data_IF_979838265789
#
_entry.id   IF_979838265789
#
_cell.length_a   1.000
_cell.length_b   1.000
_cell.length_c   1.000
_cell.angle_alpha   90.00
_cell.angle_beta   90.00
_cell.angle_gamma   90.00
#
_symmetry.space_group_name_H-M   'P 1'
#
loop_
_entity.id
_entity.type
_entity.pdbx_description
1 polymer ?
#
# COMPACT_ATOMS: atom_id res chain seq x y z
N UNK A 1 7.53 48.10 46.08
CA UNK A 1 7.67 47.13 46.01
C UNK A 1 6.38 46.47 45.00
N UNK A 2 5.15 47.74 44.40
CA UNK A 2 4.24 46.99 44.30
C UNK A 2 4.34 47.19 42.46
N UNK A 3 5.00 47.88 41.81
CA UNK A 3 5.47 47.81 40.32
C UNK A 3 6.15 46.47 39.76
N UNK A 4 7.26 46.04 41.24
CA UNK A 4 7.99 44.83 40.73
C UNK A 4 6.72 43.47 40.63
N UNK A 5 5.76 43.50 41.23
CA UNK A 5 5.07 42.41 41.42
C UNK A 5 3.98 42.47 39.84
N UNK A 6 3.11 43.59 39.37
CA UNK A 6 2.89 44.00 38.23
C UNK A 6 4.10 43.53 37.09
N UNK A 7 4.91 43.74 36.76
CA UNK A 7 5.84 43.31 36.08
C UNK A 7 6.17 41.74 35.96
N UNK A 8 5.73 41.27 37.17
CA UNK A 8 6.24 39.70 37.25
C UNK A 8 4.61 39.36 36.78
N UNK A 9 3.54 39.72 37.12
CA UNK A 9 2.32 39.03 36.57
C UNK A 9 2.13 39.34 34.95
N UNK A 10 2.59 40.58 34.46
CA UNK A 10 2.35 40.61 32.79
C UNK A 10 3.24 39.25 32.51
N UNK A 11 4.49 39.10 32.90
CA UNK A 11 5.28 38.52 31.98
C UNK A 11 4.99 37.01 32.61
N UNK A 12 4.31 36.67 33.38
CA UNK A 12 3.68 35.42 33.67
C UNK A 12 2.43 34.86 32.77
N UNK A 13 1.76 36.22 32.11
CA UNK A 13 0.51 36.04 31.78
C UNK A 13 0.65 35.67 29.82
N UNK A 14 1.76 36.36 29.41
CA UNK A 14 2.44 36.31 28.54
C UNK A 14 2.71 35.08 27.98
N UNK A 15 3.70 34.18 29.11
CA UNK A 15 4.15 32.63 28.85
C UNK A 15 3.27 32.11 28.79
N UNK A 16 2.31 32.35 29.71
CA UNK A 16 0.87 31.40 30.16
C UNK A 16 0.23 31.23 28.25
N UNK A 17 0.34 32.50 27.96
CA UNK A 17 -0.77 32.58 26.65
C UNK A 17 -0.22 31.86 25.28
N UNK A 18 1.61 32.44 26.04
CA UNK A 18 2.53 31.60 24.48
C UNK A 18 2.28 30.10 24.48
N UNK A 19 2.74 29.90 25.60
CA UNK A 19 2.39 28.15 26.23
C UNK A 19 1.45 27.36 25.88
N UNK A 20 0.20 27.85 26.06
CA UNK A 20 -0.84 27.36 25.72
C UNK A 20 -0.93 27.70 24.10
N UNK A 21 -1.12 28.42 23.57
CA UNK A 21 -0.80 28.55 22.35
C UNK A 21 -0.21 27.41 21.43
N UNK A 22 1.23 26.54 21.77
CA UNK A 22 2.54 26.30 21.81
C UNK A 22 1.79 25.12 21.54
N UNK A 23 1.24 25.13 22.82
CA UNK A 23 0.74 23.20 23.59
C UNK A 23 -0.08 22.75 22.54
N UNK A 24 -1.41 23.70 21.95
CA UNK A 24 -2.44 23.44 20.90
C UNK A 24 -1.83 23.39 19.44
N UNK A 25 -0.54 24.05 18.84
CA UNK A 25 -0.09 24.11 17.64
C UNK A 25 0.74 23.19 16.88
N UNK A 26 1.59 22.77 18.35
CA UNK A 26 2.55 21.19 17.82
C UNK A 26 2.00 19.87 17.74
N UNK A 27 1.10 19.37 18.33
CA UNK A 27 -0.09 18.27 18.00
C UNK A 27 -0.97 18.31 16.74
N UNK A 28 -1.59 19.72 16.59
CA UNK A 28 -2.06 19.90 15.30
C UNK A 28 -1.02 19.55 13.87
N UNK A 29 0.18 20.44 13.81
CA UNK A 29 0.92 20.17 13.10
C UNK A 29 1.79 18.75 12.82
N UNK A 30 1.85 18.22 13.61
CA UNK A 30 2.33 16.97 13.94
C UNK A 30 1.00 15.69 13.25
N UNK A 31 0.07 16.33 13.83
CA UNK A 31 -1.25 15.17 13.03
C UNK A 31 -1.70 15.53 11.06
N UNK A 32 -1.23 16.80 11.15
CA UNK A 32 -1.33 17.26 9.67
C UNK A 32 -0.19 16.80 9.16
N UNK A 33 1.20 16.54 9.14
CA UNK A 33 2.14 15.84 8.49
C UNK A 33 2.09 14.12 8.59
N UNK A 34 1.56 13.73 10.04
CA UNK A 34 0.99 12.00 9.80
C UNK A 34 -0.07 11.92 8.79
N UNK A 35 -1.24 12.64 8.77
CA UNK A 35 -3.07 13.19 7.49
C UNK A 35 -1.82 12.73 6.44
N UNK A 36 -0.99 13.69 5.80
CA UNK A 36 -0.59 13.61 4.79
C UNK A 36 -0.01 12.59 4.56
N UNK A 37 0.84 12.36 5.24
CA UNK A 37 1.58 10.82 4.74
C UNK A 37 0.86 9.79 4.39
N UNK A 38 -0.17 9.39 5.20
CA UNK A 38 -1.26 8.41 5.25
C UNK A 38 -2.07 8.19 4.10
N UNK A 39 -2.60 9.85 4.14
CA UNK A 39 -3.44 9.73 2.96
C UNK A 39 -2.93 9.56 1.66
N UNK A 40 -1.59 10.19 1.32
CA UNK A 40 -0.47 9.75 0.41
C UNK A 40 0.01 8.26 -0.08
N UNK A 41 -0.05 7.43 0.83
CA UNK A 41 0.02 5.58 1.02
C UNK A 41 -0.94 5.48 0.64
N UNK A 42 -2.30 5.64 1.11
CA UNK A 42 -3.84 5.05 0.86
C UNK A 42 -3.74 5.56 -0.83
N UNK A 43 -3.44 6.47 -1.21
CA UNK A 43 -3.39 7.03 -2.62
C UNK A 43 -2.52 6.23 -3.52
N UNK A 44 -1.75 5.91 -3.00
CA UNK A 44 -0.47 5.10 -3.52
C UNK A 44 -0.85 3.45 -3.70
N UNK A 45 -1.16 3.39 -2.15
CA UNK A 45 -1.75 1.51 -2.68
C UNK A 45 -3.26 1.31 -3.48
N UNK A 46 -4.28 2.37 -3.42
CA UNK A 46 -5.32 2.33 -4.56
C UNK A 46 -4.63 2.06 -5.66
N UNK A 47 -4.13 3.13 -6.54
CA UNK A 47 -3.29 2.74 -8.23
C UNK A 47 -2.75 1.66 -8.02
N UNK A 48 -1.90 0.80 -6.62
CA UNK A 48 -1.20 -0.15 -6.87
C UNK A 48 -2.32 -1.38 -7.62
N UNK A 49 -2.83 -1.30 -6.36
CA UNK A 49 -4.28 -2.04 -6.63
C UNK A 49 -4.76 -2.23 -7.64
N UNK A 50 -5.48 -1.62 -8.43
CA UNK A 50 -6.07 -0.78 -9.58
C UNK A 50 -4.72 -1.36 -11.12
N UNK A 51 -4.02 -1.27 -10.61
CA UNK A 51 -2.86 -1.50 -11.60
C UNK A 51 -2.46 -3.01 -11.40
N UNK A 52 -2.42 -3.73 -10.38
CA UNK A 52 -2.20 -4.98 -10.14
C UNK A 52 -3.64 -5.59 -11.04
N UNK A 53 -5.01 -5.65 -10.84
CA UNK A 53 -6.05 -5.80 -11.29
C UNK A 53 -6.25 -5.58 -12.83
N UNK A 54 -6.16 -4.93 -13.37
CA UNK A 54 -5.28 -4.47 -14.12
C UNK A 54 -4.93 -5.59 -15.11
N UNK A 55 -3.79 -5.82 -14.90
CA UNK A 55 -2.46 -7.15 -14.99
C UNK A 55 -2.48 -8.23 -14.89
N UNK A 56 -3.47 -8.44 -13.90
CA UNK A 56 -4.26 -9.71 -13.46
C UNK A 56 -5.47 -9.83 -14.53
N UNK A 57 -6.21 -9.33 -15.00
CA UNK A 57 -7.33 -9.09 -16.24
C UNK A 57 -6.09 -9.31 -17.69
N UNK A 58 -5.33 -8.75 -17.75
CA UNK A 58 -4.30 -9.29 -19.13
C UNK A 58 -3.68 -10.36 -18.82
N UNK A 59 -3.30 -10.85 -18.19
CA UNK A 59 -2.65 -12.10 -17.91
C UNK A 59 -3.79 -13.16 -18.10
N UNK A 60 -4.99 -13.06 -17.99
CA UNK A 60 -6.61 -14.03 -17.96
C UNK A 60 -6.83 -13.93 -19.05
N UNK A 61 -6.59 -12.43 -20.23
CA UNK A 61 -6.71 -12.56 -21.24
C UNK A 61 -5.81 -13.13 -22.38
N UNK A 62 -4.48 -12.60 -21.73
CA UNK A 62 -3.46 -14.01 -22.80
C UNK A 62 -3.82 -15.60 -22.49
N UNK A 63 -4.36 -16.19 -21.46
CA UNK A 63 -4.47 -17.38 -20.42
C UNK A 63 -5.58 -17.43 -22.10
N UNK A 64 -6.77 -17.20 -22.08
CA UNK A 64 -8.02 -17.51 -22.93
C UNK A 64 -7.36 -17.29 -24.70
N UNK A 65 -6.48 -16.73 -24.77
CA UNK A 65 -6.11 -16.45 -26.36
C UNK A 65 -5.27 -17.54 -26.58
N UNK A 66 -4.40 -18.24 -25.70
CA UNK A 66 -3.98 -19.43 -25.85
C UNK A 66 -4.44 -20.39 -26.10
N UNK A 67 -5.47 -20.67 -25.16
CA UNK A 67 -6.37 -21.49 -25.06
C UNK A 67 -6.98 -21.54 -26.39
N UNK A 68 -7.65 -20.94 -27.26
CA UNK A 68 -8.56 -20.70 -28.24
C UNK A 68 -7.63 -21.27 -29.85
N UNK A 69 -6.20 -20.57 -29.48
CA UNK A 69 -5.46 -20.79 -30.56
C UNK A 69 -4.97 -22.22 -30.24
N UNK A 70 -4.86 -22.98 -29.26
CA UNK A 70 -4.71 -24.42 -29.33
C UNK A 70 -5.33 -25.41 -29.73
N UNK A 71 -6.82 -24.63 -30.04
CA UNK A 71 -8.40 -25.40 -30.03
C UNK A 71 -8.25 -25.42 -31.63
N UNK A 72 -7.85 -24.03 -32.27
CA UNK A 72 -7.86 -23.72 -33.81
C UNK A 72 -6.45 -23.94 -34.21
N UNK A 73 -5.34 -24.12 -33.99
CA UNK A 73 -4.43 -24.73 -34.54
C UNK A 73 -3.58 -26.09 -34.08
N UNK A 74 -3.96 -26.55 -32.23
CA UNK A 74 -3.38 -27.57 -32.13
C UNK A 74 -2.23 -27.15 -31.35
N UNK A 75 -1.65 -26.04 -31.40
CA UNK A 75 -0.65 -25.20 -30.93
C UNK A 75 -0.83 -24.02 -29.87
N UNK A 76 -0.25 -23.83 -29.25
CA UNK A 76 -0.16 -22.34 -28.21
C UNK A 76 1.23 -21.81 -28.56
N UNK A 77 0.68 -20.54 -29.37
CA UNK A 77 2.17 -19.61 -29.74
C UNK A 77 2.74 -18.93 -28.51
N UNK A 78 2.64 -18.88 -26.95
CA UNK A 78 2.70 -18.02 -26.05
C UNK A 78 4.13 -17.80 -25.87
N UNK A 79 4.53 -18.51 -26.23
CA UNK A 79 6.39 -18.09 -25.67
C UNK A 79 7.21 -18.03 -26.92
N UNK A 80 6.40 -17.84 -28.02
CA UNK A 80 7.00 -17.62 -29.77
C UNK A 80 6.10 -15.82 -29.35
N UNK A 81 5.44 -15.52 -28.59
CA UNK A 81 4.36 -13.84 -29.39
C UNK A 81 5.26 -13.39 -27.76
N UNK A 82 5.66 -14.02 -26.50
CA UNK A 82 6.52 -13.03 -25.66
C UNK A 82 7.71 -12.93 -26.16
N UNK A 83 8.55 -13.61 -26.95
CA UNK A 83 9.89 -13.60 -27.79
C UNK A 83 9.20 -12.42 -28.46
N UNK A 84 8.67 -12.38 -29.58
CA UNK A 84 8.72 -11.50 -30.41
C UNK A 84 8.41 -10.09 -29.74
N UNK A 85 7.56 -10.02 -28.78
CA UNK A 85 7.50 -8.64 -27.98
C UNK A 85 8.22 -8.18 -27.47
N UNK A 86 9.46 -9.35 -26.68
CA UNK A 86 10.93 -8.47 -26.41
C UNK A 86 11.95 -8.27 -27.07
N UNK A 87 11.72 -9.00 -28.64
CA UNK A 87 12.66 -8.67 -29.66
C UNK A 87 12.05 -7.51 -30.73
N UNK A 88 11.18 -7.42 -31.10
CA UNK A 88 10.48 -6.21 -31.89
C UNK A 88 9.98 -5.19 -31.38
N UNK A 89 9.55 -5.11 -29.97
CA UNK A 89 9.04 -3.80 -29.05
C UNK A 89 9.93 -3.61 -28.13
N UNK A 90 10.95 -4.45 -28.11
CA UNK A 90 11.91 -4.07 -26.82
C UNK A 90 11.43 -3.78 -25.65
N UNK A 91 10.24 -4.49 -25.17
CA UNK A 91 9.07 -4.67 -23.90
C UNK A 91 9.94 -5.54 -23.02
N UNK A 92 10.18 -5.70 -21.76
CA UNK A 92 11.05 -6.74 -20.57
C UNK A 92 9.67 -7.02 -19.45
N UNK A 93 9.17 -8.50 -19.64
CA UNK A 93 8.65 -9.02 -18.84
C UNK A 93 9.31 -9.12 -17.72
N UNK A 94 9.11 -8.54 -16.06
CA UNK A 94 9.50 -8.72 -15.24
C UNK A 94 9.06 -9.87 -14.71
N UNK A 95 8.03 -10.73 -14.88
CA UNK A 95 8.11 -11.96 -14.07
C UNK A 95 7.38 -11.60 -12.33
N UNK A 96 7.43 -10.48 -12.04
CA UNK A 96 7.21 -9.97 -10.12
C UNK A 96 6.10 -10.27 -9.87
N UNK A 97 5.19 -10.06 -11.08
CA UNK A 97 3.43 -9.92 -11.22
C UNK A 97 2.82 -11.11 -11.91
N UNK A 98 3.09 -12.73 -11.36
CA UNK A 98 2.15 -13.57 -11.73
C UNK A 98 0.85 -13.59 -11.23
N UNK A 99 0.08 -14.14 -11.60
CA UNK A 99 -1.26 -14.31 -11.06
C UNK A 99 -1.32 -15.13 -9.62
N UNK A 100 -0.91 -15.63 -9.31
CA UNK A 100 -0.58 -16.96 -7.93
C UNK A 100 -0.22 -15.88 -7.24
N UNK A 101 0.81 -14.92 -7.37
CA UNK A 101 1.29 -13.69 -6.72
C UNK A 101 0.68 -12.18 -6.25
N UNK A 102 -0.08 -12.08 -7.42
CA UNK A 102 -1.63 -11.03 -7.51
C UNK A 102 -2.30 -11.48 -6.24
N UNK A 103 -2.78 -12.40 -6.54
CA UNK A 103 -3.85 -13.19 -6.11
C UNK A 103 -3.48 -13.37 -4.08
N UNK A 104 -2.14 -13.52 -3.95
CA UNK A 104 -2.15 -14.05 -2.27
C UNK A 104 -1.64 -12.09 -2.24
N UNK A 105 -1.44 -11.38 -2.94
CA UNK A 105 -1.35 -9.73 -2.74
C UNK A 105 -2.40 -8.87 -1.65
N UNK A 106 -3.32 -9.68 -3.16
CA UNK A 106 -4.97 -9.09 -2.91
C UNK A 106 -5.68 -9.77 -1.69
N UNK A 107 -5.15 -11.21 -1.56
CA UNK A 107 -5.83 -11.74 -0.09
C UNK A 107 -4.91 -11.44 0.92
N UNK A 108 -3.99 -10.94 1.02
CA UNK A 108 -3.19 -10.27 2.36
C UNK A 108 -3.73 -9.18 2.53
N UNK A 109 -4.06 -8.63 1.99
CA UNK A 109 -4.51 -6.98 1.90
C UNK A 109 -5.91 -7.26 2.34
N UNK A 110 -6.87 -8.25 1.78
CA UNK A 110 -8.15 -8.14 2.73
C UNK A 110 -8.13 -8.52 3.58
N UNK A 111 -7.95 -9.79 4.14
CA UNK A 111 -7.02 -10.38 5.50
C UNK A 111 -6.26 -8.89 5.87
N UNK A 112 -5.75 -8.35 5.71
CA UNK A 112 -5.04 -6.78 6.95
C UNK A 112 -5.84 -6.19 7.36
N UNK A 113 -7.03 -5.96 6.67
CA UNK A 113 -8.31 -4.77 7.00
C UNK A 113 -9.52 -5.37 7.91
N UNK A 114 -9.23 -6.56 7.63
CA UNK A 114 -10.21 -7.79 8.71
C UNK A 114 -9.48 -8.22 10.27
N UNK A 115 -8.11 -8.07 9.87
CA UNK A 115 -7.26 -8.45 11.24
C UNK A 115 -7.30 -6.89 11.97
N UNK A 116 -7.51 -5.51 11.69
CA UNK A 116 -7.45 -4.56 12.43
C UNK A 116 -8.84 -4.42 12.97
N UNK A 117 -9.65 -5.68 13.24
CA UNK A 117 -10.67 -5.65 15.03
C UNK A 117 -9.82 -6.65 16.06
N UNK A 118 -9.48 -7.35 15.40
CA UNK A 118 -8.83 -8.22 16.70
C UNK A 118 -7.95 -9.19 16.63
N UNK A 119 -6.52 -9.49 17.02
CA UNK A 119 -5.43 -10.13 16.64
C UNK A 119 -5.87 -11.53 16.53
N UNK A 120 -6.05 -12.15 15.04
CA UNK A 120 -6.20 -13.79 16.14
C UNK A 120 -4.79 -14.31 16.14
N UNK A 121 -4.39 -14.45 17.04
CA UNK A 121 -3.03 -15.32 17.43
C UNK A 121 -3.47 -16.89 17.04
N UNK A 122 -1.97 -16.46 16.06
CA UNK A 122 -1.86 -18.09 15.34
C UNK A 122 -1.67 -19.26 15.91
N UNK A 123 -2.09 -20.69 16.39
CA UNK A 123 -1.62 -21.75 17.23
C UNK A 123 -0.46 -21.98 16.52
N UNK A 124 0.72 -22.45 17.17
CA UNK A 124 2.07 -22.79 16.91
C UNK A 124 1.82 -23.97 16.71
N UNK A 125 2.90 -24.06 14.87
CA UNK A 125 2.83 -25.47 13.89
C UNK A 125 3.17 -25.98 14.65
N UNK A 126 2.77 -27.71 14.97
CA UNK A 126 3.39 -28.84 15.62
C UNK A 126 4.44 -29.48 14.48
N UNK A 127 5.18 -29.10 14.37
CA UNK A 127 6.33 -30.41 13.12
C UNK A 127 6.27 -31.51 13.87
N UNK A 128 5.19 -32.60 12.94
CA UNK A 128 5.35 -34.03 13.34
C UNK A 128 6.84 -34.35 12.19
N UNK A 129 7.36 -35.32 13.79
CA UNK A 129 8.26 -35.67 13.55
C UNK A 129 7.92 -37.23 13.25
N UNK A 130 8.28 -36.83 11.90
CA UNK A 130 8.16 -38.77 10.68
C UNK A 130 8.92 -38.65 9.78
#
# INVERSE_FOLDING_TARGET
MQNIVIDNLLVMAIIKTVGNILTAAVPSLAAYIIGKKVVNNNKLQRRLDSALSDIQFLLMVEKLHCREHMITEGKSNKLTIRNCVKHELGFFWSGKNTLSRIDRTISLESDSKIIQMDKPVRPKRMTSRY
#
